data_IF_217804628151
#
_entry.id   IF_217804628151
#
_cell.length_a   1.000
_cell.length_b   1.000
_cell.length_c   1.000
_cell.angle_alpha   90.00
_cell.angle_beta   90.00
_cell.angle_gamma   90.00
#
_symmetry.space_group_name_H-M   'P 1'
#
loop_
_entity.id
_entity.type
_entity.pdbx_description
1 polymer ?
#
# COMPACT_ATOMS: atom_id res chain seq x y z
N UNK A 1 11.12 71.01 24.41
CA UNK A 1 11.45 69.92 24.76
C UNK A 1 10.61 68.84 24.98
N UNK A 2 10.15 67.59 23.86
CA UNK A 2 10.98 66.45 24.52
C UNK A 2 10.18 65.70 25.35
N UNK A 3 9.19 64.29 24.89
CA UNK A 3 9.57 63.11 23.88
C UNK A 3 8.59 62.36 23.86
N UNK A 4 7.63 62.56 22.57
CA UNK A 4 6.67 61.44 22.24
C UNK A 4 7.36 60.05 22.24
N UNK A 5 6.27 58.68 23.28
CA UNK A 5 6.79 57.85 23.45
C UNK A 5 5.60 57.03 22.40
N UNK A 6 5.79 56.70 21.39
CA UNK A 6 5.13 56.07 20.19
C UNK A 6 5.64 54.48 20.42
N UNK A 7 4.59 53.76 20.72
CA UNK A 7 4.00 52.19 20.74
C UNK A 7 4.63 51.57 19.40
N UNK A 8 5.63 50.87 19.35
CA UNK A 8 6.29 50.00 18.07
C UNK A 8 5.10 48.43 18.40
N UNK A 9 4.31 48.32 17.95
CA UNK A 9 3.38 47.28 17.96
C UNK A 9 4.09 46.14 16.81
N UNK A 10 4.90 45.15 17.25
CA UNK A 10 5.78 44.21 16.65
C UNK A 10 4.69 42.94 16.38
N UNK A 11 3.99 43.32 15.09
CA UNK A 11 3.22 42.42 14.48
C UNK A 11 4.21 41.30 13.94
N UNK A 12 4.34 40.11 14.72
CA UNK A 12 4.47 38.48 14.32
C UNK A 12 3.87 38.10 12.83
N UNK A 13 3.89 38.86 11.57
CA UNK A 13 3.82 37.64 10.71
C UNK A 13 4.17 36.00 10.68
N UNK A 14 3.32 35.15 11.25
CA UNK A 14 3.63 33.99 10.80
C UNK A 14 3.47 33.71 9.20
N UNK A 15 4.44 33.48 8.90
CA UNK A 15 3.96 32.53 7.25
C UNK A 15 4.02 31.42 7.49
N UNK A 16 2.34 30.86 7.35
CA UNK A 16 2.19 29.22 7.48
C UNK A 16 2.39 29.05 5.78
N UNK A 17 3.62 28.07 5.78
CA UNK A 17 4.05 27.49 4.65
C UNK A 17 2.97 26.62 4.15
N UNK A 18 1.79 26.85 4.16
CA UNK A 18 0.58 25.59 3.57
C UNK A 18 0.96 24.79 2.32
N UNK A 19 1.51 23.83 2.73
CA UNK A 19 1.99 22.98 1.75
C UNK A 19 0.63 22.63 1.29
N UNK A 20 0.28 23.00 0.16
CA UNK A 20 -0.55 22.51 -0.83
C UNK A 20 -0.29 20.81 -1.13
N UNK A 21 -1.38 19.66 -0.56
CA UNK A 21 -1.15 18.20 -1.17
C UNK A 21 -2.22 18.73 -2.78
N UNK A 22 -1.29 18.57 -3.48
CA UNK A 22 -2.10 18.08 -4.89
C UNK A 22 -2.33 16.85 -4.60
N UNK A 23 -4.00 17.11 -4.52
CA UNK A 23 -4.56 15.69 -4.77
C UNK A 23 -4.96 15.74 -6.07
N UNK A 24 -4.50 14.68 -6.58
CA UNK A 24 -4.48 14.52 -8.55
C UNK A 24 -5.74 14.22 -8.40
N UNK A 25 -6.58 15.00 -9.16
CA UNK A 25 -8.39 15.14 -9.56
C UNK A 25 -8.17 14.06 -10.33
N UNK A 26 -8.83 12.55 -9.58
CA UNK A 26 -9.19 11.57 -10.11
C UNK A 26 -8.95 10.12 -9.51
N UNK A 27 -7.90 10.20 -8.84
CA UNK A 27 -7.56 9.19 -8.11
C UNK A 27 -8.42 8.05 -7.58
N UNK A 28 -8.89 7.20 -7.92
CA UNK A 28 -9.34 6.39 -7.18
C UNK A 28 -8.88 5.25 -6.06
N UNK A 29 -9.24 5.56 -4.65
CA UNK A 29 -8.03 4.84 -3.88
C UNK A 29 -8.61 3.49 -3.84
N UNK A 30 -7.65 2.67 -3.92
CA UNK A 30 -7.88 1.33 -3.73
C UNK A 30 -8.11 0.71 -2.01
N UNK A 31 -7.31 1.46 -1.18
CA UNK A 31 -7.55 1.09 0.19
C UNK A 31 -8.18 2.33 0.82
N UNK A 32 -9.04 2.21 1.69
CA UNK A 32 -10.18 3.41 2.77
C UNK A 32 -9.22 4.03 3.80
N UNK A 33 -8.01 2.87 4.07
CA UNK A 33 -6.76 3.05 5.14
C UNK A 33 -7.63 2.52 6.63
N UNK A 34 -9.14 1.52 6.11
CA UNK A 34 -9.48 1.27 7.41
C UNK A 34 -9.66 -0.22 7.42
N UNK A 35 -10.33 -1.09 6.71
CA UNK A 35 -10.77 -2.06 6.24
C UNK A 35 -10.38 -3.04 4.99
N UNK A 36 -10.12 -4.06 5.16
CA UNK A 36 -10.08 -4.81 3.78
C UNK A 36 -11.25 -4.90 2.98
N UNK A 37 -12.18 -4.10 2.84
CA UNK A 37 -13.45 -3.66 2.16
C UNK A 37 -12.70 -3.82 0.49
N UNK A 38 -13.46 -4.48 -0.37
CA UNK A 38 -12.84 -4.71 -2.14
C UNK A 38 -11.65 -5.44 -1.93
N UNK A 39 -11.09 -6.28 -1.18
CA UNK A 39 -10.06 -6.97 -0.67
C UNK A 39 -10.70 -8.47 -0.41
N UNK A 40 -10.30 -10.01 -1.85
CA UNK A 40 -10.29 -11.01 -1.45
C UNK A 40 -9.14 -11.75 -0.92
N UNK A 41 -8.83 -12.99 -0.42
CA UNK A 41 -7.24 -13.23 -0.19
C UNK A 41 -7.59 -14.86 -1.03
N UNK A 42 -6.47 -14.74 -2.27
CA UNK A 42 -6.62 -15.90 -2.69
C UNK A 42 -5.21 -17.19 -2.33
N UNK A 43 -5.29 -18.24 -2.48
CA UNK A 43 -4.43 -19.25 -2.39
C UNK A 43 -3.87 -19.56 -1.10
N UNK A 44 -2.62 -19.25 -0.81
CA UNK A 44 -2.44 -19.36 0.75
C UNK A 44 -3.21 -19.05 1.90
N UNK A 45 -2.39 -18.91 3.11
CA UNK A 45 -3.20 -18.59 4.85
C UNK A 45 -2.18 -17.65 5.34
N UNK A 46 -1.35 -16.62 4.55
CA UNK A 46 -1.12 -15.51 5.28
C UNK A 46 -2.21 -14.95 5.63
N UNK A 47 -1.83 -14.09 6.95
CA UNK A 47 -3.08 -12.96 7.07
C UNK A 47 -2.49 -11.59 6.91
N UNK A 48 -3.59 -11.04 6.41
CA UNK A 48 -3.80 -10.02 6.34
C UNK A 48 -4.89 -8.50 7.57
N UNK A 49 -4.15 -7.83 7.85
CA UNK A 49 -5.02 -7.07 8.44
C UNK A 49 -4.45 -5.42 8.61
N UNK A 50 -5.54 -4.72 9.26
CA UNK A 50 -4.89 -2.80 8.59
C UNK A 50 -4.66 -2.70 10.45
N UNK A 51 -3.52 -2.24 10.23
CA UNK A 51 -2.76 -1.30 11.89
C UNK A 51 -2.32 0.14 11.15
N UNK A 52 -2.90 1.43 12.14
CA UNK A 52 -2.37 2.30 11.68
C UNK A 52 -2.27 2.97 10.22
N UNK A 53 -3.66 3.00 9.41
CA UNK A 53 -3.68 3.28 8.01
C UNK A 53 -2.74 2.89 7.13
N UNK A 54 -2.35 1.07 7.72
CA UNK A 54 -1.50 0.55 6.89
C UNK A 54 -2.26 -1.18 6.36
N UNK A 55 -2.19 -2.01 5.07
CA UNK A 55 -2.00 -3.06 5.02
C UNK A 55 -1.21 -4.14 5.85
N UNK A 56 -1.15 -4.59 6.39
CA UNK A 56 -0.08 -5.57 7.36
C UNK A 56 -0.45 -6.60 6.49
N UNK A 57 0.47 -7.52 5.72
CA UNK A 57 0.49 -8.80 5.56
C UNK A 57 1.78 -9.79 6.11
N UNK A 58 1.46 -11.05 6.76
CA UNK A 58 2.30 -11.68 7.49
C UNK A 58 2.17 -13.52 7.14
N UNK A 59 3.26 -13.34 6.79
CA UNK A 59 3.42 -15.13 5.91
C UNK A 59 3.19 -16.11 6.82
N UNK A 60 2.61 -17.66 6.71
CA UNK A 60 2.31 -18.42 7.97
C UNK A 60 3.56 -19.60 6.84
N UNK A 61 3.97 -20.16 8.31
CA UNK A 61 5.01 -20.97 7.80
C UNK A 61 4.63 -22.35 7.07
N UNK A 62 4.74 -22.94 6.75
CA UNK A 62 4.30 -24.50 5.28
C UNK A 62 2.81 -23.95 4.41
N UNK A 63 2.78 -22.81 4.13
CA UNK A 63 1.82 -22.06 3.41
C UNK A 63 2.03 -21.98 2.02
N UNK A 64 1.70 -21.88 1.01
CA UNK A 64 2.25 -21.74 -0.12
C UNK A 64 1.82 -19.77 -0.49
N UNK A 65 2.13 -19.61 -1.68
CA UNK A 65 1.94 -17.79 -1.81
C UNK A 65 0.46 -17.61 -1.51
N UNK A 66 0.51 -16.50 -1.20
CA UNK A 66 -1.15 -15.52 -0.63
C UNK A 66 -0.81 -14.45 -1.30
N UNK A 67 -1.93 -14.23 -1.88
CA UNK A 67 -2.48 -12.86 -2.62
C UNK A 67 -3.72 -12.62 -1.83
N UNK A 68 -3.54 -11.01 -1.50
CA UNK A 68 -4.21 -9.57 -0.80
C UNK A 68 -5.10 -9.03 -2.55
N UNK A 69 -5.95 -9.68 -3.06
CA UNK A 69 -6.46 -8.99 -4.73
C UNK A 69 -7.57 -8.27 -4.20
N UNK A 70 -7.82 -6.69 -4.90
CA UNK A 70 -8.79 -6.30 -5.35
C UNK A 70 -9.89 -7.36 -5.71
N UNK A 71 -11.03 -6.72 -5.54
CA UNK A 71 -12.56 -7.66 -5.96
C UNK A 71 -12.44 -7.14 -7.61
N UNK A 72 -12.11 -5.79 -7.84
CA UNK A 72 -12.56 -5.56 -9.06
C UNK A 72 -11.22 -5.44 -9.96
N UNK A 73 -11.38 -5.86 -10.97
CA UNK A 73 -10.38 -5.72 -12.53
C UNK A 73 -10.02 -4.37 -12.67
N UNK A 74 -8.87 -4.44 -13.12
CA UNK A 74 -8.05 -2.75 -13.98
C UNK A 74 -7.63 -3.39 -15.24
N UNK A 75 -7.49 -2.71 -16.08
CA UNK A 75 -7.46 -2.48 -17.29
C UNK A 75 -6.00 -1.60 -17.46
N UNK A 76 -6.21 -0.17 -18.17
CA UNK A 76 -5.23 0.71 -17.81
C UNK A 76 -5.27 1.62 -16.84
N UNK A 77 -4.28 1.87 -16.40
CA UNK A 77 -4.29 2.38 -14.35
C UNK A 77 -2.99 2.87 -14.49
N UNK A 78 -2.95 3.82 -13.78
CA UNK A 78 -1.58 3.96 -13.09
C UNK A 78 -1.64 3.94 -11.54
N UNK A 79 -0.57 3.22 -10.91
CA UNK A 79 -1.16 2.42 -9.45
C UNK A 79 0.03 3.31 -8.81
N UNK A 80 -0.02 3.90 -7.58
CA UNK A 80 0.71 4.37 -6.62
C UNK A 80 0.39 4.08 -5.03
N UNK A 81 1.81 3.45 -4.90
CA UNK A 81 1.34 2.92 -3.50
C UNK A 81 2.88 2.87 -3.06
N UNK A 82 3.23 2.84 -1.49
CA UNK A 82 4.00 2.84 -0.42
C UNK A 82 3.89 1.00 -0.31
N UNK A 83 5.40 0.52 -0.28
CA UNK A 83 5.50 -0.96 0.14
C UNK A 83 6.59 -0.76 1.45
N UNK A 84 6.79 -1.70 2.45
CA UNK A 84 7.86 -2.02 3.10
C UNK A 84 8.02 -3.37 3.70
N UNK A 85 9.27 -4.01 3.68
CA UNK A 85 9.14 -5.21 4.27
C UNK A 85 10.17 -5.20 5.17
N UNK A 86 9.67 -6.08 6.38
CA UNK A 86 9.43 -5.72 7.74
C UNK A 86 10.94 -6.08 8.21
N UNK A 87 12.05 -6.99 7.37
CA UNK A 87 13.45 -7.58 7.70
C UNK A 87 14.02 -7.68 6.54
N UNK A 88 15.08 -8.51 6.29
CA UNK A 88 16.33 -8.34 5.20
C UNK A 88 16.18 -9.68 4.35
N UNK A 89 14.89 -10.32 5.02
CA UNK A 89 14.72 -12.18 4.51
C UNK A 89 13.58 -12.13 3.70
N UNK A 90 12.65 -10.89 3.73
CA UNK A 90 11.21 -11.25 3.23
C UNK A 90 11.38 -10.78 1.42
N UNK A 91 10.76 -11.58 0.77
CA UNK A 91 10.29 -11.37 -0.44
C UNK A 91 8.76 -11.23 -0.61
N UNK A 92 8.30 -9.97 -1.48
CA UNK A 92 6.96 -9.52 -1.94
C UNK A 92 6.90 -9.15 -3.31
N UNK A 93 5.88 -8.70 -3.63
CA UNK A 93 4.98 -7.97 -4.95
C UNK A 93 3.92 -7.69 -5.12
N UNK A 94 3.78 -6.98 -6.16
CA UNK A 94 2.15 -6.36 -6.19
C UNK A 94 1.83 -7.12 -7.70
N UNK A 95 1.04 -8.02 -7.76
CA UNK A 95 0.47 -8.64 -9.30
C UNK A 95 -0.42 -8.19 -9.89
N UNK A 96 -0.07 -7.42 -11.12
CA UNK A 96 -0.55 -6.66 -12.18
C UNK A 96 -1.33 -7.31 -13.23
N UNK A 97 -2.54 -6.85 -13.64
CA UNK A 97 -3.07 -7.20 -14.57
C UNK A 97 -3.52 -9.09 -14.17
N UNK A 98 -3.32 -9.59 -13.01
CA UNK A 98 -3.22 -11.16 -12.54
C UNK A 98 -4.48 -11.85 -12.85
N UNK A 99 -4.53 -13.23 -13.30
CA UNK A 99 -5.62 -14.20 -13.32
C UNK A 99 -6.04 -15.02 -11.94
N UNK A 100 -6.92 -15.76 -11.79
CA UNK A 100 -6.90 -16.92 -11.26
C UNK A 100 -8.28 -17.96 -11.22
N UNK A 101 -8.18 -18.64 -11.75
CA UNK A 101 -9.65 -19.61 -12.36
C UNK A 101 -10.28 -19.62 -10.85
N UNK A 102 -11.68 -19.28 -11.30
CA UNK A 102 -12.58 -19.72 -10.30
C UNK A 102 -12.78 -21.48 -10.48
N UNK A 103 -12.14 -22.32 -9.37
CA UNK A 103 -12.73 -23.66 -8.83
C UNK A 103 -13.95 -24.20 -8.07
N UNK A 104 -14.52 -24.85 -8.15
CA UNK A 104 -15.27 -25.74 -7.25
C UNK A 104 -14.67 -27.00 -6.45
N UNK A 105 -15.10 -26.79 -5.22
CA UNK A 105 -15.16 -27.32 -4.25
C UNK A 105 -13.91 -27.27 -3.07
N UNK A 106 -13.09 -27.89 -2.14
CA UNK A 106 -12.31 -27.48 -1.16
C UNK A 106 -11.43 -26.28 -1.61
N UNK A 107 -11.20 -26.25 -2.92
CA UNK A 107 -9.78 -24.97 -3.47
C UNK A 107 -11.32 -23.42 -4.30
N UNK A 108 -11.41 -22.70 -3.42
CA UNK A 108 -12.22 -21.95 -4.39
C UNK A 108 -11.41 -21.14 -5.46
N UNK A 109 -10.12 -20.84 -5.68
CA UNK A 109 -9.39 -20.35 -6.41
C UNK A 109 -8.37 -21.08 -6.85
N UNK A 110 -8.08 -21.05 -8.23
CA UNK A 110 -6.91 -21.44 -8.60
C UNK A 110 -5.24 -20.70 -8.61
N UNK A 111 -4.49 -21.10 -8.91
CA UNK A 111 -2.86 -20.47 -8.72
C UNK A 111 -2.90 -19.17 -9.18
N UNK A 112 -2.89 -17.81 -8.89
CA UNK A 112 -2.61 -16.33 -9.09
C UNK A 112 -1.38 -16.85 -10.42
N UNK A 113 -1.97 -16.22 -11.13
CA UNK A 113 -0.60 -15.91 -12.08
C UNK A 113 -0.66 -14.56 -13.04
N UNK A 114 0.22 -13.90 -13.20
CA UNK A 114 0.88 -12.53 -14.13
C UNK A 114 1.75 -12.11 -13.71
N UNK A 115 1.90 -11.12 -14.59
CA UNK A 115 3.34 -10.02 -14.07
C UNK A 115 3.07 -9.44 -12.77
N UNK A 116 4.37 -9.34 -12.45
CA UNK A 116 4.45 -8.98 -11.14
C UNK A 116 5.81 -8.03 -11.04
N UNK A 117 5.36 -6.95 -9.87
CA UNK A 117 6.52 -5.99 -9.52
C UNK A 117 7.09 -6.57 -8.32
N UNK A 118 8.32 -6.65 -8.54
CA UNK A 118 8.88 -7.40 -7.44
C UNK A 118 9.78 -6.38 -6.34
N UNK A 119 9.53 -6.74 -4.81
CA UNK A 119 9.74 -6.10 -3.82
C UNK A 119 10.91 -7.39 -3.04
N UNK A 120 12.54 -7.42 -2.99
CA UNK A 120 13.23 -8.06 -2.45
C UNK A 120 14.28 -6.98 -1.37
N UNK A 121 13.95 -8.23 -0.33
CA UNK A 121 15.07 -7.48 0.77
C UNK A 121 16.30 -8.22 0.82
N UNK A 122 16.46 -9.35 0.73
CA UNK A 122 17.24 -10.27 0.34
C UNK A 122 18.23 -9.56 -1.08
N UNK A 123 19.54 -9.08 -0.47
CA UNK A 123 20.55 -8.45 -1.71
C UNK A 123 21.08 -9.18 -3.06
N UNK A 124 22.01 -10.10 -3.09
CA UNK A 124 22.37 -10.35 -4.52
C UNK A 124 22.30 -11.89 -4.88
N UNK A 125 21.48 -12.34 -3.55
CA UNK A 125 21.31 -13.76 -3.66
C UNK A 125 20.24 -14.06 -4.35
N UNK A 126 19.04 -13.79 -4.90
CA UNK A 126 17.33 -13.54 -5.18
C UNK A 126 16.97 -14.32 -3.98
N UNK A 127 15.82 -14.20 -3.38
CA UNK A 127 14.69 -14.93 -2.43
C UNK A 127 13.72 -15.86 -3.49
N UNK A 128 14.20 -16.23 -4.70
CA UNK A 128 13.86 -17.39 -5.53
C UNK A 128 14.63 -18.74 -5.16
N UNK A 129 16.00 -18.86 -4.99
CA UNK A 129 16.95 -19.79 -4.57
C UNK A 129 16.20 -20.77 -3.81
#
# INVERSE_FOLDING_TARGET
MIFKRTLIAITLFSLTLSSTLFAEEGAASLFDGKTLKGWIQKNGTATYRVENGTIIGKTTPGSPNSFLCTEKEYGDFELTLEAKLFNSELNSGIQIRSKAKNLKGKKMFGRVNGPQVEFEATGSKGAES
#
